data_IF_354418937766
#
_entry.id   IF_354418937766
#
_cell.length_a   1.000
_cell.length_b   1.000
_cell.length_c   1.000
_cell.angle_alpha   90.00
_cell.angle_beta   90.00
_cell.angle_gamma   90.00
#
_symmetry.space_group_name_H-M   'P 1'
#
loop_
_entity.id
_entity.type
_entity.pdbx_description
1 polymer ?
#
# COMPACT_ATOMS: atom_id res chain seq x y z
N UNK A 1 -14.45 14.46 3.91
CA UNK A 1 -15.57 14.64 5.14
C UNK A 1 -15.80 13.40 5.51
N UNK A 2 -14.91 13.24 6.97
CA UNK A 2 -14.60 12.20 7.71
C UNK A 2 -15.75 11.66 7.99
N UNK A 3 -16.26 10.62 7.21
CA UNK A 3 -16.69 9.50 7.73
C UNK A 3 -16.41 8.58 9.20
N UNK A 4 -16.88 9.38 10.27
CA UNK A 4 -16.12 8.64 11.46
C UNK A 4 -17.82 7.91 12.16
N UNK A 5 -17.10 6.78 12.43
CA UNK A 5 -17.82 5.90 13.02
C UNK A 5 -18.32 6.28 14.12
N UNK A 6 -19.47 6.65 14.37
CA UNK A 6 -19.87 7.19 15.74
C UNK A 6 -20.55 8.34 15.85
N UNK A 7 -21.09 8.62 14.55
CA UNK A 7 -22.29 9.55 13.96
C UNK A 7 -23.28 9.07 13.69
N UNK A 8 -24.57 9.47 14.83
CA UNK A 8 -25.73 9.22 15.06
C UNK A 8 -25.95 9.97 13.56
N UNK A 9 -27.01 8.62 12.62
CA UNK A 9 -28.07 9.06 11.57
C UNK A 9 -29.60 9.61 12.12
N UNK A 10 -30.49 10.22 11.54
CA UNK A 10 -31.61 10.23 12.02
C UNK A 10 -32.28 9.33 11.18
N UNK A 11 -31.75 8.17 10.64
CA UNK A 11 -32.65 6.77 10.39
C UNK A 11 -31.96 5.71 10.45
N UNK A 12 -32.60 4.65 10.58
CA UNK A 12 -31.51 3.56 11.07
C UNK A 12 -30.56 2.88 9.88
N UNK A 13 -29.04 2.93 10.06
CA UNK A 13 -27.93 2.19 9.40
C UNK A 13 -27.40 1.60 10.02
N UNK A 14 -27.23 0.41 8.83
CA UNK A 14 -26.93 -1.00 9.01
C UNK A 14 -25.17 -0.85 9.51
N UNK A 15 -24.27 -0.92 10.46
CA UNK A 15 -23.14 -0.67 11.06
C UNK A 15 -22.98 -1.44 12.19
N UNK A 16 -21.95 -2.46 12.40
CA UNK A 16 -21.26 -2.83 13.00
C UNK A 16 -21.40 -2.12 14.63
N UNK A 17 -20.94 -0.98 14.55
CA UNK A 17 -20.88 0.01 15.87
C UNK A 17 -22.17 0.66 16.33
N UNK A 18 -23.47 0.79 15.70
CA UNK A 18 -25.06 0.71 16.43
C UNK A 18 -25.61 -0.09 16.20
N UNK A 19 -26.43 0.06 17.54
CA UNK A 19 -27.89 -0.48 17.55
C UNK A 19 -29.35 -0.67 16.69
N UNK A 20 -28.99 0.20 15.64
CA UNK A 20 -30.32 0.44 15.03
C UNK A 20 -30.61 -0.61 14.47
N UNK A 21 -29.49 -1.22 13.85
CA UNK A 21 -30.36 -2.61 13.56
C UNK A 21 -29.74 -3.89 15.04
N UNK A 22 -30.29 -4.60 15.36
CA UNK A 22 -30.07 -5.63 16.12
C UNK A 22 -28.86 -6.68 15.86
N UNK A 23 -27.96 -7.09 16.73
CA UNK A 23 -27.13 -8.22 16.75
C UNK A 23 -28.02 -9.86 16.40
N UNK A 24 -27.63 -10.40 15.37
CA UNK A 24 -26.19 -9.89 14.47
C UNK A 24 -26.20 -9.51 13.27
N UNK A 25 -27.99 -8.60 12.71
CA UNK A 25 -28.57 -8.33 11.64
C UNK A 25 -27.58 -6.49 11.55
N UNK A 26 -26.75 -6.09 12.59
CA UNK A 26 -25.83 -4.71 12.03
C UNK A 26 -24.92 -5.26 11.44
N UNK A 27 -23.78 -6.40 11.17
CA UNK A 27 -22.63 -6.94 10.81
C UNK A 27 -22.86 -6.46 9.20
N UNK A 28 -22.08 -5.56 9.01
CA UNK A 28 -21.62 -5.04 7.65
C UNK A 28 -20.01 -4.81 7.23
N UNK A 29 -19.53 -5.28 6.11
CA UNK A 29 -18.04 -5.62 5.99
C UNK A 29 -17.52 -5.60 4.70
N UNK A 30 -16.41 -5.47 4.32
CA UNK A 30 -15.80 -5.61 2.84
C UNK A 30 -14.91 -6.30 2.30
N UNK A 31 -14.43 -7.15 1.96
CA UNK A 31 -12.85 -7.74 1.23
C UNK A 31 -12.34 -6.68 0.51
N UNK A 32 -10.70 -6.37 0.44
CA UNK A 32 -10.03 -5.79 -0.36
C UNK A 32 -8.60 -6.42 -0.38
N UNK A 33 -8.75 -6.57 -2.07
CA UNK A 33 -7.16 -7.04 -2.06
C UNK A 33 -6.68 -5.99 -3.10
N UNK A 34 -5.21 -5.54 -3.28
CA UNK A 34 -4.91 -4.84 -4.39
C UNK A 34 -3.61 -5.63 -5.00
N UNK A 35 -3.42 -5.50 -6.23
CA UNK A 35 -2.23 -6.20 -7.08
C UNK A 35 -1.66 -4.94 -7.51
N UNK A 36 -0.38 -4.89 -7.93
CA UNK A 36 -0.04 -3.97 -9.32
C UNK A 36 0.34 -4.18 -10.51
N UNK A 37 -0.35 -3.87 -11.84
CA UNK A 37 -0.72 -4.15 -12.76
C UNK A 37 0.40 -2.88 -13.66
N UNK A 38 0.94 -3.32 -14.58
CA UNK A 38 1.72 -1.81 -15.27
C UNK A 38 1.92 -0.58 -14.31
N UNK A 39 2.62 -0.88 -13.23
CA UNK A 39 2.95 0.32 -11.95
C UNK A 39 1.81 1.11 -11.46
N UNK A 40 0.49 0.82 -11.56
CA UNK A 40 0.07 1.00 -11.21
C UNK A 40 -1.31 0.26 -9.93
N UNK A 41 -2.14 0.12 -9.05
CA UNK A 41 -2.59 -0.32 -8.52
C UNK A 41 -3.91 -1.00 -9.17
N UNK A 42 -4.69 -2.06 -8.99
CA UNK A 42 -5.61 -2.78 -9.58
C UNK A 42 -5.79 -3.03 -8.05
N UNK A 43 -7.31 -2.43 -7.56
CA UNK A 43 -8.04 -3.09 -6.59
C UNK A 43 -8.97 -3.54 -7.04
N UNK A 44 -9.27 -5.41 -5.78
CA UNK A 44 -10.13 -5.82 -5.92
C UNK A 44 -11.03 -6.12 -4.62
N UNK A 45 -12.21 -5.80 -5.10
CA UNK A 45 -12.97 -5.97 -3.45
C UNK A 45 -14.08 -6.12 -3.60
N UNK A 46 -15.07 -7.02 -2.43
CA UNK A 46 -16.26 -7.38 -2.48
C UNK A 46 -16.77 -7.07 -1.13
N UNK A 47 -18.19 -6.65 -1.26
CA UNK A 47 -19.05 -6.15 0.08
C UNK A 47 -19.38 -7.31 0.71
N UNK A 48 -19.37 -7.55 2.22
CA UNK A 48 -19.87 -8.63 2.50
C UNK A 48 -20.97 -8.66 3.73
N UNK A 49 -21.99 -8.49 3.46
CA UNK A 49 -23.68 -8.13 4.31
C UNK A 49 -24.23 -9.20 4.27
N UNK A 50 -25.20 -9.84 4.89
CA UNK A 50 -26.34 -10.25 4.76
C UNK A 50 -27.85 -9.54 4.67
N UNK A 51 -28.30 -8.72 3.69
CA UNK A 51 -29.32 -8.23 3.95
C UNK A 51 -30.16 -7.92 2.83
N UNK A 52 -30.94 -8.89 2.18
CA UNK A 52 -31.69 -8.62 0.99
C UNK A 52 -32.57 -7.53 0.69
N UNK A 53 -32.67 -6.53 1.54
CA UNK A 53 -33.28 -5.39 1.87
C UNK A 53 -32.31 -4.24 0.78
N UNK A 54 -31.19 -4.14 1.60
CA UNK A 54 -29.83 -3.57 0.79
C UNK A 54 -29.49 -3.81 -0.51
N UNK A 55 -29.59 -5.33 -0.23
CA UNK A 55 -29.44 -5.68 -1.81
C UNK A 55 -30.34 -5.13 -3.17
N UNK A 56 -31.56 -5.88 -2.72
CA UNK A 56 -32.73 -4.89 -3.13
C UNK A 56 -32.66 -3.19 -4.22
N UNK A 57 -32.23 -2.79 -2.44
CA UNK A 57 -32.32 -1.27 -2.94
C UNK A 57 -31.00 -1.03 -4.21
N UNK A 58 -29.77 -1.49 -3.49
CA UNK A 58 -28.49 -1.61 -4.93
C UNK A 58 -28.94 -2.05 -6.40
N UNK A 59 -29.61 -3.39 -6.38
CA UNK A 59 -30.17 -3.83 -7.73
C UNK A 59 -31.08 -2.99 -8.40
N UNK A 60 -31.99 -2.38 -7.48
CA UNK A 60 -32.88 -1.61 -8.53
C UNK A 60 -32.23 0.11 -8.40
N UNK A 61 -31.40 0.18 -8.62
CA UNK A 61 -30.68 1.37 -8.69
C UNK A 61 -30.59 2.70 -7.97
N UNK A 62 -31.74 2.46 -6.42
CA UNK A 62 -32.05 3.16 -5.78
C UNK A 62 -30.86 3.53 -4.83
N UNK A 63 -30.04 2.57 -4.79
CA UNK A 63 -28.59 2.68 -3.68
C UNK A 63 -27.58 2.33 -4.32
N UNK A 64 -26.31 2.58 -4.18
CA UNK A 64 -25.12 2.03 -4.79
C UNK A 64 -24.27 1.78 -3.30
N UNK A 65 -23.04 0.91 -3.45
CA UNK A 65 -22.18 0.94 -2.58
C UNK A 65 -21.12 1.35 -3.28
N UNK A 66 -20.51 2.10 -2.13
CA UNK A 66 -19.22 2.60 -2.23
C UNK A 66 -17.80 2.86 -1.46
N UNK A 67 -16.64 1.94 -1.89
CA UNK A 67 -15.30 2.13 -1.28
C UNK A 67 -14.79 3.49 -1.19
N UNK A 68 -15.18 4.16 -0.14
CA UNK A 68 -14.51 5.26 0.45
C UNK A 68 -12.77 4.98 0.65
N UNK A 69 -12.08 5.82 -0.06
CA UNK A 69 -10.58 6.04 0.22
C UNK A 69 -10.08 6.76 0.71
N UNK A 70 -8.79 7.51 1.99
CA UNK A 70 -8.35 8.74 1.99
C UNK A 70 -6.94 8.37 2.52
N UNK A 71 -5.79 8.37 1.26
CA UNK A 71 -4.43 8.43 1.68
C UNK A 71 -3.88 10.07 2.23
N UNK A 72 -3.76 9.91 3.55
CA UNK A 72 -3.40 11.07 4.47
C UNK A 72 -1.72 11.79 3.69
N UNK A 73 -0.76 10.95 3.00
CA UNK A 73 0.50 11.14 2.57
C UNK A 73 0.32 11.95 1.67
N UNK A 74 -0.56 11.79 0.48
CA UNK A 74 -1.13 11.96 -0.78
C UNK A 74 -1.71 13.21 -1.08
N UNK A 75 -2.85 13.65 0.26
CA UNK A 75 -3.82 14.38 0.15
C UNK A 75 -4.80 14.07 -0.97
N UNK A 76 -4.64 12.67 -1.24
CA UNK A 76 -5.54 12.23 -1.87
C UNK A 76 -7.32 11.86 -1.54
N UNK A 77 -8.14 10.88 -1.80
CA UNK A 77 -9.43 11.19 -1.64
C UNK A 77 -10.48 10.85 -2.48
N UNK A 78 -11.18 9.67 -2.71
CA UNK A 78 -11.90 9.38 -3.51
C UNK A 78 -12.89 8.35 -3.01
N UNK A 79 -14.13 8.28 -3.85
CA UNK A 79 -15.09 7.22 -4.02
C UNK A 79 -15.06 6.18 -4.89
N UNK A 80 -14.91 4.62 -4.89
CA UNK A 80 -14.87 4.02 -6.09
C UNK A 80 -16.15 2.93 -5.73
N UNK A 81 -17.07 2.79 -6.96
CA UNK A 81 -18.53 2.45 -6.73
C UNK A 81 -18.46 0.86 -6.74
N UNK A 82 -18.97 0.54 -6.07
CA UNK A 82 -18.95 -1.32 -6.03
C UNK A 82 -20.45 -1.36 -6.95
N UNK A 83 -19.82 -2.68 -8.22
CA UNK A 83 -21.22 -3.17 -8.82
C UNK A 83 -22.30 -3.48 -8.24
N UNK A 84 -23.56 -4.06 -8.97
CA UNK A 84 -24.71 -4.08 -8.26
C UNK A 84 -24.81 -5.57 -7.84
N UNK A 85 -23.90 -6.45 -8.05
CA UNK A 85 -23.62 -7.97 -6.68
C UNK A 85 -22.60 -7.54 -6.07
N UNK A 86 -22.33 -6.34 -5.48
CA UNK A 86 -21.30 -5.90 -4.82
C UNK A 86 -19.93 -6.53 -4.22
N UNK A 87 -19.03 -6.58 -6.06
CA UNK A 87 -18.11 -6.56 -6.58
C UNK A 87 -17.27 -4.92 -6.51
N UNK A 88 -16.11 -4.93 -6.88
CA UNK A 88 -15.34 -3.87 -7.20
C UNK A 88 -14.00 -4.02 -7.97
N UNK A 89 -13.89 -3.66 -8.80
CA UNK A 89 -12.27 -3.82 -9.56
C UNK A 89 -11.81 -2.41 -10.70
N UNK A 90 -11.21 -1.63 -9.70
CA UNK A 90 -10.96 -0.22 -10.09
C UNK A 90 -9.40 -0.08 -10.68
N UNK A 91 -8.61 0.47 -11.13
CA UNK A 91 -7.23 1.01 -10.78
C UNK A 91 -7.28 2.57 -10.37
N UNK A 92 -5.68 2.65 -9.72
CA UNK A 92 -5.68 3.63 -9.02
C UNK A 92 -4.18 3.82 -9.57
N UNK A 93 -4.01 5.16 -10.00
CA UNK A 93 -2.19 5.69 -9.69
C UNK A 93 -1.78 5.50 -8.67
N UNK A 94 -0.75 4.88 -8.96
CA UNK A 94 0.33 4.92 -7.91
C UNK A 94 0.84 6.35 -7.24
N UNK A 95 1.44 7.47 -7.96
CA UNK A 95 1.26 9.00 -7.90
C UNK A 95 -0.02 9.10 -7.03
N UNK A 96 -1.14 8.69 -7.12
CA UNK A 96 -2.34 9.01 -6.22
C UNK A 96 -2.54 8.92 -5.00
N UNK A 97 -1.81 7.44 -4.79
CA UNK A 97 -1.82 6.89 -3.39
C UNK A 97 -0.70 6.26 -3.10
N UNK A 98 -0.15 6.43 -1.73
CA UNK A 98 1.00 5.95 -1.62
C UNK A 98 1.25 5.76 0.04
N UNK A 99 1.46 5.12 0.90
CA UNK A 99 1.81 5.09 1.94
C UNK A 99 0.48 4.05 2.28
N UNK A 100 0.21 4.17 3.65
CA UNK A 100 -1.24 3.81 4.17
C UNK A 100 -1.97 4.93 4.32
N UNK A 101 -2.76 4.39 3.41
CA UNK A 101 -4.44 4.56 3.11
C UNK A 101 -5.99 4.16 4.18
N UNK A 102 -6.53 4.70 4.40
CA UNK A 102 -7.68 3.87 5.41
C UNK A 102 -8.90 4.79 4.05
N UNK A 103 -9.58 3.68 4.45
CA UNK A 103 -10.67 2.69 3.52
C UNK A 103 -12.08 2.33 4.42
N UNK A 104 -12.80 2.82 3.97
CA UNK A 104 -14.52 2.10 4.46
C UNK A 104 -15.29 2.26 3.00
N UNK A 105 -16.00 0.96 3.13
CA UNK A 105 -17.49 0.82 2.51
C UNK A 105 -18.59 1.18 3.22
N UNK A 106 -19.60 1.53 2.50
CA UNK A 106 -20.92 2.38 2.40
C UNK A 106 -21.39 1.86 1.35
N UNK A 107 -23.40 1.73 2.21
CA UNK A 107 -24.53 1.99 0.93
C UNK A 107 -25.02 3.02 1.54
N UNK A 108 -25.05 4.08 0.04
CA UNK A 108 -25.22 5.16 -0.02
C UNK A 108 -26.93 5.48 -1.18
N UNK A 109 -28.01 6.25 -0.65
CA UNK A 109 -28.92 6.09 -1.37
C UNK A 109 -28.71 7.51 -2.44
N UNK A 110 -29.42 6.98 -3.95
CA UNK A 110 -28.90 7.78 -6.03
C UNK A 110 -30.17 8.61 -5.15
N UNK A 111 -31.08 8.32 -5.03
CA UNK A 111 -32.37 9.08 -5.39
C UNK A 111 -33.10 9.40 -3.83
N UNK A 112 -33.67 10.62 -3.51
CA UNK A 112 -34.76 10.78 -2.51
C UNK A 112 -35.79 9.06 -2.20
N UNK A 113 -35.89 9.38 -0.55
CA UNK A 113 -36.95 7.66 -0.38
C UNK A 113 -37.45 8.78 0.54
N UNK A 114 -39.20 8.82 0.40
CA UNK A 114 -40.19 9.63 1.57
C UNK A 114 -40.27 8.66 2.24
N UNK A 115 -40.29 7.23 2.35
CA UNK A 115 -40.82 6.47 3.30
C UNK A 115 -40.19 5.10 3.65
N UNK A 116 -38.54 5.51 3.87
CA UNK A 116 -37.32 4.73 4.23
C UNK A 116 -37.90 3.93 5.59
N UNK A 117 -37.67 3.06 5.72
CA UNK A 117 -37.45 1.97 6.83
C UNK A 117 -36.74 0.53 6.80
N UNK A 118 -35.90 0.45 7.33
CA UNK A 118 -35.52 -1.07 7.33
C UNK A 118 -36.19 -1.88 8.03
N UNK A 119 -36.55 -3.21 7.56
CA UNK A 119 -37.46 -4.28 7.92
C UNK A 119 -36.72 -4.90 9.14
N UNK A 120 -35.43 -4.42 9.57
CA UNK A 120 -35.07 -5.33 10.77
C UNK A 120 -34.52 -4.32 11.72
N UNK A 121 -34.76 -2.84 11.39
CA UNK A 121 -34.89 -1.63 12.16
C UNK A 121 -34.82 -1.90 13.74
N UNK A 122 -34.19 -1.40 14.74
CA UNK A 122 -34.52 -1.63 15.95
C UNK A 122 -35.93 -1.38 16.28
N UNK A 123 -36.41 -1.90 17.49
CA UNK A 123 -37.62 -1.78 18.03
C UNK A 123 -38.30 -0.36 18.49
N UNK A 124 -36.78 0.28 18.99
CA UNK A 124 -37.03 1.55 18.93
C UNK A 124 -37.74 2.99 18.39
N UNK A 125 -37.43 1.97 16.98
CA UNK A 125 -38.22 2.98 15.56
C UNK A 125 -39.46 2.57 15.86
N UNK A 126 -39.86 1.62 16.10
CA UNK A 126 -41.44 1.45 16.05
C UNK A 126 -41.81 1.02 14.38
N UNK A 127 -42.91 1.47 14.58
CA UNK A 127 -43.57 2.08 12.91
C UNK A 127 -42.74 2.98 12.13
N UNK A 128 -41.93 3.70 12.33
CA UNK A 128 -41.59 5.19 12.14
C UNK A 128 -40.97 4.66 10.78
N UNK A 129 -40.91 6.00 9.58
CA UNK A 129 -40.25 6.00 8.31
C UNK A 129 -39.88 7.10 7.56
N UNK A 130 -38.81 7.35 7.51
CA UNK A 130 -37.86 8.18 7.51
C UNK A 130 -37.72 8.83 5.88
N UNK A 131 -37.60 9.97 5.79
CA UNK A 131 -37.16 10.60 4.35
C UNK A 131 -36.06 10.74 4.29
N UNK A 132 -35.24 9.99 3.57
CA UNK A 132 -33.49 10.08 3.14
C UNK A 132 -33.56 10.59 1.90
N UNK A 133 -32.80 11.66 1.85
CA UNK A 133 -32.00 12.31 0.68
C UNK A 133 -30.95 11.66 0.14
N UNK A 134 -30.84 12.19 -1.50
CA UNK A 134 -29.27 11.42 -2.17
C UNK A 134 -28.52 11.49 -0.85
N UNK A 135 -27.77 10.79 -1.04
CA UNK A 135 -26.24 10.17 -0.80
C UNK A 135 -26.41 10.15 0.87
N UNK A 136 -28.15 9.86 1.39
CA UNK A 136 -27.59 9.29 2.54
C UNK A 136 -27.02 7.99 3.23
N UNK A 137 -26.41 7.68 3.94
CA UNK A 137 -26.30 6.18 4.35
C UNK A 137 -26.93 5.21 4.41
N UNK A 138 -26.64 3.92 4.36
CA UNK A 138 -27.53 3.34 4.55
C UNK A 138 -26.85 1.94 5.53
N UNK A 139 -26.20 1.94 5.04
CA UNK A 139 -24.75 0.77 5.68
C UNK A 139 -23.50 1.95 5.58
N UNK A 140 -22.90 1.21 6.46
CA UNK A 140 -21.41 1.56 6.82
C UNK A 140 -20.57 1.13 7.56
N UNK A 141 -19.87 0.36 6.93
CA UNK A 141 -18.15 -0.32 7.51
C UNK A 141 -17.49 0.29 8.95
N UNK A 142 -16.60 -1.04 9.30
CA UNK A 142 -15.35 0.13 10.03
C UNK A 142 -14.41 0.65 9.19
N UNK A 143 -13.49 1.18 9.52
CA UNK A 143 -12.07 1.48 8.71
C UNK A 143 -11.27 0.84 8.49
N UNK A 144 -10.69 0.06 7.52
CA UNK A 144 -9.60 -0.65 7.74
C UNK A 144 -8.13 0.10 7.01
N UNK A 145 -7.18 0.09 7.28
CA UNK A 145 -6.04 0.61 6.97
C UNK A 145 -5.26 -0.43 6.16
N UNK A 146 -4.98 0.19 4.70
CA UNK A 146 -4.32 -0.50 3.65
C UNK A 146 -2.90 -0.03 2.87
N UNK A 147 -1.99 -1.07 2.89
CA UNK A 147 -0.91 -0.29 2.65
C UNK A 147 -0.90 0.08 0.96
N UNK A 148 -0.03 0.88 0.78
CA UNK A 148 -0.01 1.23 -0.86
C UNK A 148 1.39 1.66 -1.12
N UNK A 149 2.10 0.94 -1.52
CA UNK A 149 3.39 0.80 -2.33
C UNK A 149 3.16 0.58 -3.68
N UNK A 150 4.04 0.92 -4.35
CA UNK A 150 4.35 0.84 -5.89
C UNK A 150 5.32 -0.36 -6.06
N UNK A 151 5.02 -1.25 -6.92
CA UNK A 151 5.96 -2.55 -7.54
C UNK A 151 6.89 -1.22 -8.22
N UNK A 152 8.01 -1.05 -7.44
CA UNK A 152 9.02 -0.39 -8.20
C UNK A 152 9.73 -1.27 -8.78
N UNK A 153 9.81 -1.07 -10.25
CA UNK A 153 10.83 -2.37 -10.78
C UNK A 153 12.21 -1.78 -10.10
N UNK A 154 12.75 -3.03 -9.53
CA UNK A 154 13.57 -2.84 -8.65
C UNK A 154 15.00 -2.02 -9.43
N UNK A 155 14.81 -2.15 -10.66
CA UNK A 155 16.39 -1.82 -11.26
C UNK A 155 16.37 -0.46 -11.69
N UNK A 156 14.98 0.02 -12.02
CA UNK A 156 14.84 1.53 -12.77
C UNK A 156 14.96 2.33 -11.86
N UNK A 157 14.37 2.21 -10.57
CA UNK A 157 14.20 2.85 -9.36
C UNK A 157 15.88 2.66 -8.56
N UNK A 158 16.80 1.81 -8.56
CA UNK A 158 17.65 1.35 -7.58
C UNK A 158 18.91 1.88 -8.78
N UNK A 159 18.78 2.89 -9.77
CA UNK A 159 19.35 3.24 -10.38
C UNK A 159 19.06 5.36 -9.75
N UNK A 160 18.00 5.74 -9.06
CA UNK A 160 18.18 6.50 -8.99
C UNK A 160 18.50 7.03 -7.04
N UNK A 161 19.00 5.40 -6.79
CA UNK A 161 19.72 6.17 -5.33
C UNK A 161 21.22 4.83 -4.97
N UNK A 162 21.42 4.49 -6.42
CA UNK A 162 22.78 3.46 -5.84
C UNK A 162 23.23 3.68 -7.90
N UNK A 163 24.46 3.73 -7.66
CA UNK A 163 25.37 3.87 -8.82
C UNK A 163 26.27 3.32 -9.34
N UNK A 164 26.02 2.22 -9.61
CA UNK A 164 26.65 0.89 -10.39
C UNK A 164 27.61 1.02 -11.17
N UNK A 165 28.65 0.89 -10.98
CA UNK A 165 30.29 1.29 -12.49
C UNK A 165 31.02 0.38 -12.11
N UNK A 166 31.58 0.35 -13.07
CA UNK A 166 33.11 -0.59 -13.70
C UNK A 166 34.00 0.23 -12.43
N UNK A 167 34.79 -0.91 -11.89
CA UNK A 167 35.80 -0.37 -11.04
C UNK A 167 37.16 -0.10 -11.50
N UNK A 168 38.33 -0.20 -10.80
CA UNK A 168 40.07 0.08 -10.89
C UNK A 168 40.21 -1.78 -11.52
N UNK A 169 41.05 -1.51 -12.18
CA UNK A 169 41.45 -2.92 -12.32
C UNK A 169 42.40 -3.74 -11.60
N UNK A 170 42.64 -2.67 -10.67
CA UNK A 170 43.02 -3.50 -9.49
C UNK A 170 41.88 -4.01 -8.46
N UNK A 171 40.87 -3.49 -8.37
CA UNK A 171 39.63 -4.01 -7.56
C UNK A 171 39.37 -5.38 -7.61
N UNK A 172 39.50 -6.15 -6.83
CA UNK A 172 38.93 -7.83 -6.72
C UNK A 172 37.82 -8.37 -6.27
N UNK A 173 37.05 -7.66 -5.33
CA UNK A 173 35.47 -7.07 -4.43
C UNK A 173 35.25 -6.23 -5.08
N UNK A 174 33.36 -6.24 -4.69
CA UNK A 174 32.43 -5.25 -4.97
C UNK A 174 32.92 -4.22 -3.75
N UNK A 175 32.91 -3.40 -4.20
CA UNK A 175 32.83 -2.30 -2.69
C UNK A 175 31.84 -1.30 -2.46
N UNK A 176 31.23 -0.85 -1.64
CA UNK A 176 30.34 -0.07 -1.60
C UNK A 176 30.42 1.61 -0.94
N UNK A 177 30.38 2.19 -1.67
CA UNK A 177 30.77 4.03 -0.90
C UNK A 177 29.10 4.73 -0.79
N UNK A 178 28.80 4.77 0.37
CA UNK A 178 27.73 5.83 0.35
C UNK A 178 27.79 7.21 1.02
N UNK A 179 29.28 7.79 0.90
CA UNK A 179 29.42 9.02 0.72
C UNK A 179 29.14 10.34 -0.07
N UNK A 180 28.80 9.69 -1.04
CA UNK A 180 28.05 10.37 -2.21
C UNK A 180 26.77 10.11 -2.61
N UNK A 181 26.29 11.33 -3.13
CA UNK A 181 24.74 11.40 -3.46
C UNK A 181 23.91 10.32 -3.55
N UNK A 182 24.31 9.51 -4.38
CA UNK A 182 24.23 8.04 -4.54
C UNK A 182 24.50 7.15 -3.70
N UNK A 183 24.56 5.84 -3.46
CA UNK A 183 25.05 4.95 -3.12
C UNK A 183 25.87 4.61 -4.52
N UNK A 184 27.29 4.77 -4.32
CA UNK A 184 28.28 4.22 -5.76
C UNK A 184 28.62 2.55 -4.99
N UNK A 185 28.23 1.65 -6.07
CA UNK A 185 29.04 0.39 -6.07
C UNK A 185 29.85 0.14 -7.11
N UNK A 186 31.04 0.16 -6.62
CA UNK A 186 32.24 -0.26 -7.40
C UNK A 186 32.27 -2.11 -7.66
N UNK A 187 32.17 -2.96 -9.23
CA UNK A 187 32.41 -3.93 -9.09
C UNK A 187 33.46 -4.37 -9.30
N UNK A 188 33.92 -5.04 -9.61
CA UNK A 188 35.66 -5.75 -10.95
C UNK A 188 35.24 -6.02 -11.80
N UNK A 189 36.00 -4.98 -12.77
CA UNK A 189 35.85 -5.44 -14.00
C UNK A 189 34.98 -6.42 -14.75
N UNK A 190 35.55 -7.53 -14.60
CA UNK A 190 35.24 -8.97 -14.85
C UNK A 190 33.52 -8.95 -14.95
N UNK A 191 32.91 -9.01 -13.09
CA UNK A 191 31.76 -8.83 -12.41
C UNK A 191 31.09 -7.82 -13.27
N UNK A 192 31.59 -6.38 -13.62
CA UNK A 192 30.63 -5.68 -13.65
C UNK A 192 30.25 -5.71 -15.54
N UNK A 193 31.10 -6.30 -16.18
CA UNK A 193 31.31 -6.49 -17.49
C UNK A 193 30.13 -7.28 -18.17
N UNK A 194 29.86 -8.68 -16.55
CA UNK A 194 29.16 -9.75 -16.98
C UNK A 194 27.85 -8.92 -16.56
N UNK A 195 27.77 -7.73 -15.49
CA UNK A 195 26.21 -7.44 -15.04
C UNK A 195 25.46 -6.49 -15.57
N UNK A 196 26.95 -5.70 -16.68
CA UNK A 196 26.40 -4.65 -17.57
C UNK A 196 25.61 -5.48 -18.83
N UNK A 197 25.80 -6.49 -19.12
CA UNK A 197 25.18 -7.52 -20.11
C UNK A 197 24.37 -7.96 -19.43
N UNK A 198 23.90 -8.47 -18.35
CA UNK A 198 22.92 -9.35 -17.55
C UNK A 198 21.60 -8.47 -17.33
N UNK A 199 22.03 -6.67 -16.89
CA UNK A 199 21.07 -5.99 -16.39
C UNK A 199 19.38 -5.48 -17.35
N UNK A 200 20.14 -5.86 -18.45
CA UNK A 200 18.89 -5.73 -19.45
C UNK A 200 17.86 -6.58 -19.86
N UNK A 201 17.99 -8.05 -18.94
CA UNK A 201 16.77 -9.02 -18.87
C UNK A 201 16.28 -9.28 -17.97
N UNK A 202 14.81 -9.35 -18.21
CA UNK A 202 13.86 -8.84 -16.78
C UNK A 202 13.73 -9.96 -16.59
N UNK A 203 14.65 -10.91 -16.75
CA UNK A 203 14.56 -12.55 -16.42
C UNK A 203 15.45 -12.81 -15.38
N UNK A 204 16.74 -12.20 -15.42
CA UNK A 204 17.90 -11.99 -14.16
C UNK A 204 17.64 -10.60 -13.35
N UNK A 205 17.06 -9.71 -13.43
CA UNK A 205 16.77 -8.68 -12.53
C UNK A 205 16.71 -8.88 -11.03
N UNK A 206 15.63 -9.69 -10.39
CA UNK A 206 15.50 -10.10 -9.02
C UNK A 206 16.87 -10.42 -8.75
N UNK A 207 17.95 -11.62 -9.27
CA UNK A 207 18.74 -12.30 -9.11
C UNK A 207 19.93 -11.05 -8.83
N UNK A 208 20.38 -10.29 -9.79
CA UNK A 208 20.93 -9.55 -9.61
C UNK A 208 20.76 -8.31 -8.68
N UNK A 209 19.57 -7.28 -8.01
CA UNK A 209 19.06 -7.29 -7.26
C UNK A 209 19.23 -7.50 -5.85
N UNK A 210 19.06 -9.09 -5.75
CA UNK A 210 19.68 -9.62 -4.55
C UNK A 210 20.94 -10.07 -4.20
N UNK A 211 21.83 -9.88 -5.29
CA UNK A 211 23.33 -10.50 -5.28
C UNK A 211 23.77 -9.02 -5.21
N UNK A 212 23.53 -7.85 -6.08
CA UNK A 212 24.52 -6.68 -5.50
C UNK A 212 23.61 -5.41 -5.17
N UNK A 213 22.21 -5.08 -5.04
CA UNK A 213 21.79 -4.17 -4.76
C UNK A 213 21.32 -4.39 -2.74
N UNK A 214 20.50 -5.32 -2.50
CA UNK A 214 20.57 -5.63 -1.24
C UNK A 214 21.90 -5.93 -0.29
N UNK A 215 23.38 -6.47 -0.64
CA UNK A 215 23.78 -5.61 0.23
C UNK A 215 24.75 -4.45 0.47
N UNK A 216 24.45 -3.55 -1.06
CA UNK A 216 25.26 -2.33 -1.35
C UNK A 216 23.81 -1.70 -0.15
N UNK A 217 22.69 -1.81 -0.24
CA UNK A 217 21.72 -0.83 0.71
C UNK A 217 21.72 -1.19 2.08
N UNK A 218 22.43 -2.54 2.61
CA UNK A 218 22.66 -3.22 3.91
C UNK A 218 23.67 -2.34 4.13
N UNK A 219 24.64 -2.25 3.48
CA UNK A 219 26.23 -1.24 3.80
C UNK A 219 25.59 0.32 4.06
N UNK A 220 24.59 0.82 3.21
CA UNK A 220 24.43 2.02 3.29
C UNK A 220 24.02 2.43 4.72
N UNK A 221 22.56 1.93 4.79
CA UNK A 221 21.87 1.46 6.21
C UNK A 221 22.78 1.85 7.13
N UNK A 222 23.62 0.57 7.25
CA UNK A 222 24.92 0.51 8.52
C UNK A 222 25.75 1.53 8.67
N UNK A 223 26.01 2.26 7.61
CA UNK A 223 27.01 3.51 7.42
C UNK A 223 26.05 4.27 8.11
N UNK A 224 24.77 5.06 7.70
CA UNK A 224 23.82 5.78 8.01
C UNK A 224 23.30 5.89 9.28
N UNK A 225 23.58 4.23 10.01
CA UNK A 225 23.37 4.45 11.34
C UNK A 225 24.34 4.51 11.96
N UNK A 226 25.66 4.83 11.98
CA UNK A 226 26.99 4.80 12.68
C UNK A 226 27.23 6.19 12.51
N UNK A 227 26.43 7.34 11.44
CA UNK A 227 26.67 8.71 11.63
C UNK A 227 26.02 9.35 12.81
N UNK A 228 26.89 10.28 13.38
CA UNK A 228 26.38 10.69 14.92
C UNK A 228 25.49 11.79 14.87
N UNK A 229 24.43 11.48 15.49
CA UNK A 229 23.15 12.30 15.80
C UNK A 229 23.55 14.11 16.07
N UNK A 230 24.52 14.44 15.95
CA UNK A 230 24.72 15.93 15.85
C UNK A 230 24.91 15.88 14.01
N UNK A 231 25.53 14.97 13.61
CA UNK A 231 25.58 15.23 11.93
C UNK A 231 24.82 14.52 11.04
N UNK A 232 23.24 13.78 11.41
CA UNK A 232 22.85 13.06 10.83
C UNK A 232 22.09 13.90 10.12
N UNK A 233 20.98 15.33 10.46
CA UNK A 233 20.56 15.97 9.44
C UNK A 233 21.51 16.69 8.64
N UNK A 234 22.68 16.91 8.53
CA UNK A 234 23.44 17.75 8.14
C UNK A 234 23.92 16.51 6.96
N UNK A 235 24.20 14.85 6.95
CA UNK A 235 24.87 13.72 6.22
C UNK A 235 23.09 13.50 5.45
N UNK A 236 21.85 13.95 6.04
CA UNK A 236 20.84 13.41 5.03
C UNK A 236 20.47 14.40 4.26
N UNK A 237 20.61 15.93 4.75
CA UNK A 237 20.89 17.14 3.65
C UNK A 237 21.51 17.04 2.18
N UNK A 238 22.98 16.27 2.52
CA UNK A 238 23.90 16.21 1.38
C UNK A 238 23.47 14.81 0.78
N UNK A 239 23.29 13.90 1.12
CA UNK A 239 23.15 12.89 0.64
C UNK A 239 21.51 12.13 0.19
N UNK A 240 21.05 12.25 -1.04
CA UNK A 240 19.69 12.27 -2.07
C UNK A 240 19.30 10.81 -1.33
N UNK A 241 19.94 9.45 -1.52
CA UNK A 241 19.93 8.83 -1.17
C UNK A 241 19.35 8.24 0.48
N UNK A 242 20.18 9.01 1.03
CA UNK A 242 19.59 9.03 2.42
C UNK A 242 18.23 9.36 2.85
N UNK A 243 17.68 10.82 2.06
CA UNK A 243 16.74 11.07 2.07
C UNK A 243 15.51 10.16 1.57
N UNK A 244 15.60 9.83 0.67
CA UNK A 244 14.49 9.05 -0.49
C UNK A 244 14.94 7.96 0.36
N UNK A 245 15.96 7.06 0.69
CA UNK A 245 15.27 5.76 1.56
C UNK A 245 14.42 6.04 3.14
N UNK A 246 15.11 6.63 3.49
CA UNK A 246 14.48 7.65 5.07
C UNK A 246 13.16 7.87 4.81
N UNK A 247 12.51 8.22 3.84
CA UNK A 247 11.36 8.54 3.59
C UNK A 247 10.08 7.43 3.32
N UNK A 248 10.93 6.35 2.77
CA UNK A 248 10.07 5.32 2.31
C UNK A 248 9.67 4.37 3.37
N UNK A 249 10.89 4.62 4.81
CA UNK A 249 10.35 3.80 6.01
C UNK A 249 9.31 3.98 6.50
N UNK A 250 8.61 3.33 6.91
CA UNK A 250 7.34 3.66 8.27
C UNK A 250 8.07 4.28 9.68
N UNK A 251 7.42 5.71 9.62
CA UNK A 251 8.19 6.26 10.71
C UNK A 251 7.90 5.27 12.72
N UNK A 252 6.65 4.75 12.24
CA UNK A 252 6.73 3.73 13.53
C UNK A 252 7.59 3.26 13.82
N UNK A 253 7.95 2.78 12.64
CA UNK A 253 8.93 0.87 12.71
C UNK A 253 10.66 1.44 12.86
N UNK A 254 10.68 2.30 12.05
CA UNK A 254 12.25 2.01 11.20
C UNK A 254 12.61 4.20 11.50
N UNK A 255 11.52 4.98 11.19
CA UNK A 255 12.67 6.36 11.42
C UNK A 255 12.42 7.10 12.58
N UNK A 256 11.88 6.65 13.22
CA UNK A 256 11.82 7.12 14.77
C UNK A 256 13.03 6.93 15.70
N UNK A 257 14.47 7.11 15.49
CA UNK A 257 15.43 6.62 16.35
C UNK A 257 16.18 5.65 15.37
N UNK A 258 16.50 5.68 14.68
CA UNK A 258 17.18 5.47 13.58
C UNK A 258 18.79 4.95 14.09
N UNK A 259 19.62 5.87 14.60
CA UNK A 259 20.15 5.95 15.30
C UNK A 259 20.73 4.62 16.85
N UNK A 260 19.27 4.62 17.56
CA UNK A 260 19.08 4.15 18.42
C UNK A 260 18.36 2.59 18.32
N UNK A 261 18.49 2.59 16.87
CA UNK A 261 18.02 0.94 16.78
C UNK A 261 18.91 -0.53 16.60
N UNK A 262 18.35 -1.57 16.70
CA UNK A 262 18.96 -2.81 16.78
C UNK A 262 19.45 -3.15 15.62
N UNK A 263 20.60 -3.34 15.27
CA UNK A 263 21.90 -4.04 13.63
C UNK A 263 20.58 -5.05 12.70
N UNK A 264 19.65 -5.73 13.74
CA UNK A 264 18.70 -6.66 12.86
C UNK A 264 17.39 -5.50 11.65
N UNK A 265 17.36 -4.25 12.55
CA UNK A 265 16.77 -3.31 11.81
C UNK A 265 17.19 -3.10 10.58
N UNK A 266 18.26 -3.22 10.35
CA UNK A 266 19.01 -2.46 8.86
C UNK A 266 18.54 -3.64 8.07
N UNK A 267 18.61 -5.22 8.50
CA UNK A 267 18.31 -5.89 7.60
C UNK A 267 16.73 -5.74 7.22
N UNK A 268 16.08 -5.62 8.34
CA UNK A 268 14.84 -5.94 8.07
C UNK A 268 13.97 -4.34 7.01
N UNK A 269 14.86 -3.49 7.62
CA UNK A 269 14.10 -1.99 6.46
C UNK A 269 15.12 -2.57 5.25
N UNK A 270 16.05 -3.30 4.49
CA UNK A 270 16.50 -3.51 3.40
C UNK A 270 15.62 -4.62 3.02
N UNK A 271 14.84 -5.54 3.83
CA UNK A 271 14.15 -6.32 2.97
C UNK A 271 12.60 -5.86 3.01
N UNK A 272 12.20 -4.58 3.60
CA UNK A 272 10.80 -4.08 3.41
C UNK A 272 11.12 -3.33 2.08
N UNK A 273 12.26 -2.63 1.76
CA UNK A 273 12.29 -1.38 0.89
C UNK A 273 12.73 -2.25 -0.47
N UNK A 274 13.08 -3.60 -0.35
CA UNK A 274 13.81 -4.52 -1.37
C UNK A 274 12.07 -5.58 -2.05
N UNK A 275 11.44 -5.74 -0.81
CA UNK A 275 10.01 -6.80 -0.81
C UNK A 275 10.27 -7.93 -0.35
N UNK A 276 11.36 -8.37 0.14
CA UNK A 276 11.77 -9.85 0.34
C UNK A 276 12.52 -9.98 -0.93
N UNK A 277 13.57 -9.63 -1.32
CA UNK A 277 14.50 -9.55 -2.30
C UNK A 277 15.19 -10.92 -2.80
N UNK A 278 15.04 -12.04 -1.28
CA UNK A 278 15.36 -13.40 -1.61
C UNK A 278 14.33 -14.04 -2.17
N UNK A 279 13.06 -13.69 -1.51
CA UNK A 279 11.60 -14.49 -2.78
C UNK A 279 11.90 -14.39 -3.65
N UNK A 280 11.90 -12.96 -3.88
CA UNK A 280 11.57 -12.20 -5.20
C UNK A 280 12.99 -13.34 -6.30
N UNK A 281 13.70 -13.35 -5.84
CA UNK A 281 15.08 -13.99 -6.65
C UNK A 281 15.10 -15.28 -6.74
N UNK A 282 14.48 -16.27 -5.63
CA UNK A 282 13.62 -17.48 -6.06
C UNK A 282 12.61 -17.79 -6.70
N UNK A 283 11.79 -17.29 -6.42
CA UNK A 283 10.87 -17.35 -7.54
C UNK A 283 11.60 -17.10 -8.88
N UNK A 284 12.63 -16.15 -9.21
CA UNK A 284 12.71 -16.16 -10.69
C UNK A 284 13.76 -16.91 -11.29
N UNK A 285 14.36 -17.72 -10.16
CA UNK A 285 15.29 -18.60 -10.56
C UNK A 285 14.38 -19.72 -10.76
N UNK A 286 12.70 -20.30 -10.15
CA UNK A 286 11.96 -21.28 -10.56
C UNK A 286 11.60 -21.40 -11.67
N UNK A 287 11.17 -19.90 -11.95
CA UNK A 287 10.10 -19.96 -13.54
C UNK A 287 11.21 -19.84 -14.53
N UNK A 288 12.50 -19.45 -14.42
CA UNK A 288 13.49 -19.79 -15.62
C UNK A 288 13.57 -21.35 -15.93
N UNK A 289 13.96 -21.86 -14.77
CA UNK A 289 13.86 -23.37 -14.61
C UNK A 289 12.58 -24.13 -15.03
N UNK A 290 11.65 -23.76 -14.84
CA UNK A 290 10.02 -23.96 -15.17
C UNK A 290 9.99 -23.96 -17.23
N UNK A 291 10.84 -22.60 -17.38
CA UNK A 291 10.73 -22.44 -18.83
C UNK A 291 11.49 -23.57 -19.68
N UNK A 292 12.48 -24.29 -19.00
CA UNK A 292 13.27 -25.16 -19.91
C UNK A 292 13.07 -26.81 -19.68
N UNK A 293 11.54 -26.93 -19.48
CA UNK A 293 10.97 -28.41 -19.33
C UNK A 293 9.71 -28.36 -19.98
#
# INVERSE_FOLDING_TARGET
MKIEAGKSWLHPVKTPVSDDLPSPHNSFDFDLEHQIVSGDYRLQGKLVFDDSHLSALVRDGKAVGLLHLECPRTFFRTTLPFSADGALDQMLSHESVCGTAEVLAAIVTKEALSAYSHPRQNHDYGSSTFGVEPASFLAVSNTKEIEFFPDLDLIQKVSSLINIKRGEESLKNMEVDPETDLITVALPPEDYDLYAELRAADEVARVLTNGVVTPALLQALHHLRSIPEAEFENFKAEHRWARLILSRLPTKEFAAGWHTGDPKKCLDAVQFLLRGPLKASMSQVRELLDYER
#
